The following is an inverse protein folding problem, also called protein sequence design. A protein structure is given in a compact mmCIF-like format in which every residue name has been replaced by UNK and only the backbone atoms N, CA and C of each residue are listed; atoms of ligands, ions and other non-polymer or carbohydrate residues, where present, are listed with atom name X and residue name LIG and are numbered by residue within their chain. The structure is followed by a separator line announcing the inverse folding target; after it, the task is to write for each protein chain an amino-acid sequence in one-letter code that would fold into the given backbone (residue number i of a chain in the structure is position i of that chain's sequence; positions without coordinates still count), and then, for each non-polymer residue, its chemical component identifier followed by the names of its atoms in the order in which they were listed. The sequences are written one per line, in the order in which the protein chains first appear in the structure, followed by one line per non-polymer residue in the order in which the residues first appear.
data_IF_750536036230
#
_entry.id   IF_750536036230
#
_cell.length_a   1.000
_cell.length_b   1.000
_cell.length_c   1.000
_cell.angle_alpha   90.00
_cell.angle_beta   90.00
_cell.angle_gamma   90.00
#
_symmetry.space_group_name_H-M   'P 1'
#
loop_
_entity.id
_entity.type
_entity.pdbx_description
1 polymer ?
#
# COMPACT_ATOMS: atom_id res chain seq x y z
N UNK A 1 -44.11 -19.71 -16.28
CA UNK A 1 -42.93 -19.90 -15.56
C UNK A 1 -42.30 -21.06 -15.31
N UNK A 2 -41.57 -22.32 -15.18
CA UNK A 2 -41.31 -23.11 -15.54
C UNK A 2 -40.18 -22.96 -14.03
N UNK A 3 -40.36 -23.73 -13.02
CA UNK A 3 -39.60 -24.06 -11.91
C UNK A 3 -38.13 -24.21 -11.97
N UNK A 4 -37.96 -24.81 -13.21
CA UNK A 4 -36.39 -24.27 -13.70
C UNK A 4 -35.87 -23.44 -14.03
N UNK A 5 -36.69 -22.89 -14.51
CA UNK A 5 -35.96 -21.18 -15.39
C UNK A 5 -36.01 -20.83 -13.99
N UNK A 6 -36.89 -20.41 -12.75
CA UNK A 6 -36.92 -19.99 -12.01
C UNK A 6 -35.48 -20.16 -10.87
N UNK A 7 -35.42 -21.31 -10.81
CA UNK A 7 -33.74 -22.21 -10.30
C UNK A 7 -32.57 -21.14 -10.81
N UNK A 8 -32.92 -21.42 -12.30
CA UNK A 8 -31.68 -21.03 -13.32
C UNK A 8 -31.66 -19.65 -12.80
N UNK A 9 -32.81 -18.40 -12.75
CA UNK A 9 -32.73 -17.12 -13.00
C UNK A 9 -32.45 -16.55 -11.09
N UNK A 10 -32.43 -17.76 -10.39
CA UNK A 10 -31.93 -17.63 -8.95
C UNK A 10 -30.80 -18.02 -8.96
N UNK A 11 -29.92 -18.47 -9.48
CA UNK A 11 -28.54 -19.06 -9.55
C UNK A 11 -27.95 -18.04 -10.29
N UNK A 12 -28.30 -17.44 -11.54
CA UNK A 12 -27.72 -16.71 -12.26
C UNK A 12 -27.76 -15.27 -11.48
N UNK A 13 -28.63 -14.84 -10.55
CA UNK A 13 -28.70 -13.68 -9.98
C UNK A 13 -27.78 -13.91 -8.55
N UNK A 14 -27.71 -15.00 -7.87
CA UNK A 14 -26.43 -15.45 -7.00
C UNK A 14 -25.16 -15.51 -7.59
N UNK A 15 -24.94 -15.80 -8.92
CA UNK A 15 -23.92 -15.59 -9.37
C UNK A 15 -23.23 -13.95 -9.71
N UNK A 16 -24.72 -13.46 -10.12
CA UNK A 16 -24.48 -11.62 -10.25
C UNK A 16 -24.57 -11.00 -9.16
N UNK A 17 -24.75 -11.38 -8.22
CA UNK A 17 -24.56 -11.52 -6.48
C UNK A 17 -23.69 -11.64 -5.89
N UNK A 18 -22.67 -12.04 -6.54
CA UNK A 18 -21.33 -12.16 -5.65
C UNK A 18 -20.81 -10.50 -5.41
N UNK A 19 -21.71 -10.29 -4.55
CA UNK A 19 -21.33 -8.98 -4.27
C UNK A 19 -20.22 -9.71 -3.42
N UNK A 20 -19.27 -9.23 -4.07
CA UNK A 20 -17.88 -9.53 -3.48
C UNK A 20 -17.36 -8.73 -2.34
N UNK A 21 -17.67 -9.28 -0.87
CA UNK A 21 -17.53 -8.54 0.23
C UNK A 21 -15.89 -8.48 0.55
N UNK A 22 -15.92 -7.26 0.72
CA UNK A 22 -14.48 -6.78 0.95
C UNK A 22 -13.96 -7.39 1.52
N UNK A 23 -12.79 -8.43 0.97
CA UNK A 23 -11.42 -8.52 2.64
C UNK A 23 -12.00 -7.84 3.52
N UNK A 24 -11.42 -8.15 4.70
CA UNK A 24 -10.97 -7.42 5.77
C UNK A 24 -9.63 -8.11 6.32
N UNK A 25 -8.52 -7.20 5.76
CA UNK A 25 -7.25 -7.82 6.21
C UNK A 25 -7.04 -7.76 7.31
N UNK A 26 -6.35 -8.24 8.18
CA UNK A 26 -5.40 -8.70 9.04
C UNK A 26 -4.86 -7.09 9.59
N UNK A 27 -4.32 -6.92 10.57
CA UNK A 27 -3.49 -5.53 10.44
C UNK A 27 -2.15 -5.90 10.85
N UNK A 28 -1.34 -4.95 10.22
CA UNK A 28 -0.45 -5.42 9.74
C UNK A 28 0.76 -4.40 10.12
N UNK A 29 2.01 -4.15 10.47
CA UNK A 29 3.03 -3.43 10.15
C UNK A 29 3.81 -3.52 9.58
N UNK A 30 5.01 -2.89 8.91
CA UNK A 30 6.38 -2.68 8.28
C UNK A 30 6.02 -3.30 7.18
N UNK A 31 4.64 -3.49 6.27
CA UNK A 31 4.50 -3.74 5.38
C UNK A 31 5.28 -2.94 3.87
N UNK A 32 5.81 -3.44 2.98
CA UNK A 32 5.63 -2.74 1.34
C UNK A 32 4.68 -2.45 1.05
N UNK A 33 4.38 -1.39 -0.17
CA UNK A 33 3.43 -0.89 -0.82
C UNK A 33 3.70 -0.50 -2.33
N UNK A 34 3.07 -0.94 -3.31
CA UNK A 34 3.55 -0.24 -4.68
C UNK A 34 2.21 -0.11 -5.58
N UNK A 35 1.83 1.17 -6.27
CA UNK A 35 1.36 1.74 -6.77
C UNK A 35 1.12 0.95 -8.33
N UNK A 36 0.21 0.00 -8.45
CA UNK A 36 0.63 -0.62 -10.19
C UNK A 36 -1.07 -0.27 -10.78
N UNK A 37 -0.93 0.85 -12.18
CA UNK A 37 -2.02 1.20 -12.57
C UNK A 37 -2.63 1.32 -11.39
N UNK A 38 -3.97 0.99 -10.82
CA UNK A 38 -5.33 1.21 -10.38
C UNK A 38 -5.19 0.90 -9.43
N UNK A 39 -4.17 -0.01 -8.47
CA UNK A 39 -4.00 -0.95 -7.30
C UNK A 39 -3.46 -0.62 -6.31
N UNK A 40 -3.38 -0.87 -5.23
CA UNK A 40 -1.94 -0.38 -4.19
C UNK A 40 -1.98 -1.78 -4.01
N UNK A 41 -0.65 -2.21 -4.21
CA UNK A 41 -0.40 -3.58 -3.71
C UNK A 41 0.39 -3.61 -2.34
N UNK A 42 -0.05 -4.88 -1.31
CA UNK A 42 0.49 -4.60 0.03
C UNK A 42 1.30 -5.91 0.49
N UNK A 43 2.23 -6.18 0.67
CA UNK A 43 3.51 -7.20 0.46
C UNK A 43 3.90 -7.48 1.80
N UNK A 44 3.48 -8.21 2.69
CA UNK A 44 3.94 -8.49 4.16
C UNK A 44 3.59 -8.03 5.01
N UNK A 45 4.23 -7.84 6.07
CA UNK A 45 4.12 -6.64 6.99
C UNK A 45 4.13 -7.92 8.37
N UNK A 46 4.11 -7.05 9.81
CA UNK A 46 4.28 -8.58 11.03
C UNK A 46 2.77 -7.94 11.51
N UNK A 47 2.46 -9.14 12.32
CA UNK A 47 0.68 -8.97 12.74
C UNK A 47 1.53 -10.16 14.07
N UNK A 48 0.61 -9.35 15.11
CA UNK A 48 0.35 -10.34 16.37
C UNK A 48 -0.98 -11.29 16.50
N UNK A 49 -1.73 -10.83 15.71
CA UNK A 49 -2.62 -12.06 15.01
C UNK A 49 -3.10 -12.31 13.65
N UNK A 50 -1.68 -12.60 13.54
CA UNK A 50 -0.97 -13.54 12.26
C UNK A 50 -1.64 -14.81 12.20
N UNK A 51 -2.69 -14.73 11.27
CA UNK A 51 -3.28 -16.65 11.13
C UNK A 51 -2.41 -17.68 11.45
N UNK A 52 -0.96 -17.58 10.87
CA UNK A 52 -0.07 -18.55 10.68
C UNK A 52 0.90 -18.29 11.80
N UNK A 53 1.70 -19.71 12.14
CA UNK A 53 2.33 -19.40 13.80
C UNK A 53 3.46 -18.50 13.28
N UNK A 54 4.12 -18.09 12.28
CA UNK A 54 4.93 -16.61 12.76
C UNK A 54 3.77 -15.39 12.65
N UNK A 55 5.08 -14.31 13.09
CA UNK A 55 4.46 -12.81 13.23
C UNK A 55 4.30 -12.01 11.72
N UNK A 56 5.18 -12.48 11.09
CA UNK A 56 5.45 -12.03 9.91
C UNK A 56 4.35 -12.86 8.99
N UNK A 57 3.75 -11.18 7.68
CA UNK A 57 3.01 -12.36 6.81
C UNK A 57 3.71 -12.93 5.63
N UNK A 58 2.83 -13.49 5.12
CA UNK A 58 3.22 -13.78 3.44
C UNK A 58 1.70 -13.17 2.18
N UNK A 59 1.25 -12.76 2.33
CA UNK A 59 0.19 -12.47 1.94
C UNK A 59 0.43 -11.21 1.23
N UNK A 60 -0.38 -11.39 0.02
CA UNK A 60 -0.01 -9.98 -1.36
C UNK A 60 -1.59 -9.58 -1.14
N UNK A 61 -2.24 -8.51 -0.71
CA UNK A 61 -3.32 -7.56 -0.71
C UNK A 61 -3.41 -7.15 -1.23
N UNK A 62 -4.46 -6.24 -2.05
CA UNK A 62 -4.29 -5.27 -2.97
C UNK A 62 -6.09 -4.05 -2.64
N UNK A 63 -5.28 -3.16 -2.54
CA UNK A 63 -6.57 -2.27 -2.88
C UNK A 63 -7.20 -1.82 -4.31
N UNK A 64 -8.48 -1.47 -4.56
CA UNK A 64 -9.00 -1.15 -6.07
C UNK A 64 -8.79 0.12 -6.06
N UNK A 65 -8.27 0.96 -6.43
CA UNK A 65 -8.58 2.11 -6.44
C UNK A 65 -8.91 2.90 -8.21
N UNK A 66 -9.62 2.04 -8.67
CA UNK A 66 -10.16 2.38 -10.02
C UNK A 66 -11.43 2.78 -10.00
N UNK A 67 -12.19 2.65 -8.67
CA UNK A 67 -13.76 3.19 -8.87
C UNK A 67 -13.85 4.26 -7.44
N UNK A 68 -14.51 4.84 -7.34
CA UNK A 68 -14.94 5.31 -6.17
C UNK A 68 -15.54 4.30 -4.67
N UNK A 69 -15.06 4.60 -3.78
CA UNK A 69 -15.82 4.16 -2.47
C UNK A 69 -15.59 4.65 -0.79
N UNK A 70 -16.76 4.28 -0.03
CA UNK A 70 -16.23 4.37 1.25
C UNK A 70 -15.23 3.75 2.07
N UNK A 71 -14.49 4.50 2.86
CA UNK A 71 -13.35 3.92 4.01
C UNK A 71 -13.93 2.67 4.90
N UNK A 72 -15.24 2.83 5.22
CA UNK A 72 -16.18 1.75 5.94
C UNK A 72 -16.18 0.54 5.07
N UNK A 73 -16.31 0.57 3.82
CA UNK A 73 -16.14 -0.81 3.10
C UNK A 73 -15.32 -0.67 1.71
N UNK A 74 -14.24 -0.59 2.41
CA UNK A 74 -13.01 -0.52 1.26
C UNK A 74 -12.86 -1.70 -0.11
N UNK A 75 -12.32 -1.41 -1.39
CA UNK A 75 -12.74 -2.85 -1.67
C UNK A 75 -10.86 -3.47 -2.00
N UNK A 76 -10.90 -4.25 -0.62
CA UNK A 76 -9.88 -5.09 -0.41
C UNK A 76 -10.13 -6.22 -0.79
N UNK A 77 -9.25 -6.77 -1.99
CA UNK A 77 -8.78 -8.43 -2.20
C UNK A 77 -7.14 -8.68 -1.96
N UNK A 78 -7.52 -10.22 -1.66
CA UNK A 78 -6.29 -11.02 -1.94
C UNK A 78 -5.73 -11.78 -2.49
N UNK A 79 -4.49 -11.68 -3.04
CA UNK A 79 -3.98 -12.83 -4.71
C UNK A 79 -4.14 -14.17 -3.70
N UNK A 80 -5.61 -14.78 -3.51
CA UNK A 80 -5.34 -16.17 -3.14
C UNK A 80 -4.43 -17.65 -3.89
N UNK A 81 -3.95 -18.20 -2.90
CA UNK A 81 -2.47 -19.08 -4.05
C UNK A 81 -1.56 -18.83 -4.45
N UNK A 82 -1.10 -17.55 -4.12
CA UNK A 82 0.09 -17.22 -4.04
C UNK A 82 0.53 -16.49 -3.82
N UNK A 83 0.63 -16.82 -2.28
CA UNK A 83 1.85 -15.92 -1.44
C UNK A 83 3.17 -15.26 -1.71
N UNK A 84 3.72 -14.27 -1.20
CA UNK A 84 4.87 -14.37 -1.01
C UNK A 84 5.72 -15.63 -0.59
N UNK A 85 6.81 -16.55 -1.38
CA UNK A 85 7.45 -17.45 -0.90
C UNK A 85 7.91 -17.04 1.15
N UNK A 86 7.39 -16.48 1.48
CA UNK A 86 8.01 -16.61 2.67
C UNK A 86 7.27 -15.34 3.62
N UNK A 87 7.28 -15.53 4.90
CA UNK A 87 6.64 -13.93 5.62
C UNK A 87 8.07 -12.88 5.56
N UNK A 88 7.20 -11.18 4.99
CA UNK A 88 8.25 -10.61 4.66
C UNK A 88 7.68 -9.43 5.62
N UNK A 89 8.58 -8.72 6.25
CA UNK A 89 8.70 -7.32 7.09
C UNK A 89 10.03 -6.69 6.50
N UNK A 90 9.70 -4.97 6.84
CA UNK A 90 10.77 -3.95 6.85
C UNK A 90 11.14 -4.53 5.44
N UNK A 91 10.76 -4.88 4.44
CA UNK A 91 11.66 -4.80 3.03
C UNK A 91 11.30 -3.47 1.94
N UNK A 92 11.46 -3.28 1.24
CA UNK A 92 10.70 -2.50 0.33
C UNK A 92 10.34 -2.88 -1.38
N UNK A 93 9.50 -2.23 -2.21
CA UNK A 93 9.20 -2.90 -2.79
C UNK A 93 9.40 -1.62 -4.26
N UNK A 94 9.50 -2.62 -5.26
CA UNK A 94 9.20 -1.47 -6.58
C UNK A 94 8.79 -1.89 -7.51
N UNK A 95 8.08 -1.30 -8.82
CA UNK A 95 7.70 -2.18 -10.11
C UNK A 95 8.60 -1.80 -10.81
N UNK A 96 8.88 -2.51 -11.53
CA UNK A 96 9.64 -2.40 -13.13
C UNK A 96 9.06 -1.36 -13.88
N UNK A 97 9.85 -0.66 -14.32
CA UNK A 97 9.28 0.43 -14.93
C UNK A 97 9.22 0.00 -16.74
N UNK A 98 9.66 -1.25 -17.12
CA UNK A 98 9.58 -1.83 -18.11
C UNK A 98 8.84 -3.01 -18.31
N UNK A 99 8.76 -3.65 -17.26
CA UNK A 99 7.94 -5.16 -17.40
C UNK A 99 6.97 -5.01 -16.37
N UNK A 100 5.57 -5.90 -16.41
CA UNK A 100 4.62 -6.33 -15.45
C UNK A 100 5.37 -7.03 -14.16
N UNK A 101 6.30 -6.64 -13.47
CA UNK A 101 7.12 -7.29 -12.15
C UNK A 101 6.86 -6.43 -11.32
N UNK A 102 7.05 -6.65 -9.88
CA UNK A 102 7.15 -6.28 -8.92
C UNK A 102 8.22 -6.90 -7.99
N UNK A 103 9.28 -6.36 -7.87
CA UNK A 103 10.12 -6.80 -7.33
C UNK A 103 10.12 -6.34 -5.51
N UNK A 104 10.40 -6.91 -5.06
CA UNK A 104 10.73 -7.30 -3.21
C UNK A 104 12.23 -7.31 -2.65
N UNK A 105 12.51 -6.00 -2.30
CA UNK A 105 13.78 -6.50 -2.13
C UNK A 105 14.12 -6.00 -0.57
N UNK A 106 14.93 -7.07 0.21
CA UNK A 106 15.56 -7.17 1.21
C UNK A 106 14.12 -7.54 2.81
N UNK A 107 14.56 -6.86 3.57
CA UNK A 107 13.51 -7.10 4.99
C UNK A 107 13.99 -8.31 5.67
N UNK A 108 13.06 -8.54 6.86
CA UNK A 108 13.29 -9.74 6.97
C UNK A 108 12.46 -10.74 6.59
N UNK A 109 13.03 -12.12 6.22
CA UNK A 109 12.34 -12.89 5.19
C UNK A 109 12.10 -14.68 6.61
N UNK A 110 11.22 -15.20 6.74
CA UNK A 110 11.11 -16.33 7.95
C UNK A 110 9.94 -17.14 6.94
N UNK A 111 10.08 -18.43 7.52
CA UNK A 111 9.27 -19.36 7.20
C UNK A 111 7.61 -18.97 8.09
N UNK A 112 7.00 -18.55 7.56
CA UNK A 112 5.64 -18.26 7.86
C UNK A 112 4.82 -19.05 8.55
N UNK A 113 4.90 -20.36 8.37
CA UNK A 113 4.49 -21.45 9.14
C UNK A 113 5.62 -22.13 10.02
N UNK A 114 6.74 -21.77 10.61
CA UNK A 114 7.42 -22.09 11.60
C UNK A 114 7.12 -21.21 12.37
N UNK A 115 6.96 -21.49 13.86
CA UNK A 115 6.85 -20.86 14.97
C UNK A 115 8.11 -20.46 15.17
N UNK A 116 8.94 -20.38 14.43
CA UNK A 116 10.73 -20.10 15.04
C UNK A 116 10.92 -18.60 13.97
N UNK A 117 10.46 -17.44 14.14
CA UNK A 117 11.06 -16.63 13.13
C UNK A 117 12.54 -16.33 13.19
N UNK A 118 13.69 -17.06 14.38
CA UNK A 118 14.62 -16.53 14.15
C UNK A 118 16.02 -17.10 12.68
N UNK A 119 14.49 -18.25 12.25
CA UNK A 119 15.57 -18.45 11.13
C UNK A 119 15.16 -17.61 10.10
N UNK A 120 15.95 -17.08 10.08
CA UNK A 120 16.27 -16.42 8.03
C UNK A 120 16.78 -17.19 7.07
N UNK A 121 15.54 -17.85 6.96
CA UNK A 121 15.86 -18.94 5.64
C UNK A 121 16.56 -18.72 4.13
N UNK A 122 15.89 -17.65 3.70
CA UNK A 122 16.05 -17.68 2.58
C UNK A 122 17.44 -16.62 2.30
N UNK A 123 17.63 -17.31 1.79
CA UNK A 123 19.47 -16.55 0.81
C UNK A 123 19.15 -15.42 -0.12
N UNK A 124 18.31 -15.56 -0.96
CA UNK A 124 18.10 -14.37 -2.42
C UNK A 124 17.19 -13.25 -1.29
N UNK A 125 18.30 -12.29 -2.11
CA UNK A 125 17.67 -10.82 -0.78
C UNK A 125 16.83 -10.33 -2.72
N UNK A 126 16.31 -10.62 -3.52
CA UNK A 126 15.80 -10.42 -4.52
C UNK A 126 14.66 -11.06 -4.85
N UNK A 127 13.55 -10.73 -5.09
CA UNK A 127 12.40 -12.28 -5.30
C UNK A 127 11.57 -11.15 -6.39
N UNK A 128 11.18 -11.51 -7.24
CA UNK A 128 10.27 -11.06 -8.54
C UNK A 128 9.03 -11.66 -8.59
N UNK A 129 8.05 -10.42 -8.37
CA UNK A 129 6.53 -11.17 -8.72
C UNK A 129 6.03 -10.19 -9.60
N UNK A 130 5.38 -11.51 -10.89
CA UNK A 130 5.13 -11.50 -11.86
C UNK A 130 3.21 -11.12 -12.18
N UNK A 131 2.92 -9.85 -12.42
CA UNK A 131 1.67 -9.87 -12.43
C UNK A 131 0.75 -10.27 -13.38
N UNK A 132 1.24 -11.04 -14.60
CA UNK A 132 0.53 -11.49 -15.54
C UNK A 132 0.59 -12.83 -14.85
N UNK A 133 1.39 -14.11 -15.00
CA UNK A 133 1.62 -15.13 -14.46
C UNK A 133 1.31 -15.66 -13.41
N UNK A 134 1.29 -14.20 -12.12
CA UNK A 134 1.04 -14.36 -10.69
C UNK A 134 2.18 -15.79 -10.58
N UNK A 135 3.19 -15.37 -10.56
CA UNK A 135 4.16 -16.51 -10.40
C UNK A 135 5.39 -15.86 -9.13
N UNK A 136 5.91 -16.22 -8.44
CA UNK A 136 6.97 -15.28 -7.95
C UNK A 136 8.46 -16.25 -8.50
N UNK A 137 9.61 -15.35 -8.68
CA UNK A 137 10.49 -16.07 -9.44
C UNK A 137 11.76 -15.48 -8.45
N UNK A 138 13.22 -16.23 -8.64
CA UNK A 138 14.56 -15.22 -7.61
C UNK A 138 15.13 -15.00 -9.42
N UNK A 139 15.04 -13.70 -9.60
CA UNK A 139 16.11 -13.08 -10.67
C UNK A 139 17.31 -13.87 -10.63
N UNK A 140 17.82 -13.97 -11.70
CA UNK A 140 18.86 -13.99 -12.19
C UNK A 140 19.64 -12.47 -12.32
N UNK A 141 21.11 -12.31 -10.89
CA UNK A 141 21.44 -10.78 -11.78
C UNK A 141 23.04 -10.75 -11.24
N UNK A 142 22.92 -9.74 -11.86
CA UNK A 142 24.73 -9.74 -12.14
C UNK A 142 25.49 -8.71 -11.06
N UNK A 143 26.62 -8.54 -11.17
CA UNK A 143 27.45 -7.28 -10.27
C UNK A 143 27.38 -7.75 -9.00
N UNK A 144 27.51 -6.79 -8.22
CA UNK A 144 27.74 -6.38 -6.58
C UNK A 144 26.51 -7.05 -5.54
N UNK A 145 26.10 -8.25 -5.50
CA UNK A 145 24.76 -8.30 -4.93
C UNK A 145 24.87 -8.02 -3.65
N UNK A 146 23.77 -7.11 -3.33
CA UNK A 146 23.90 -6.23 -1.40
C UNK A 146 23.90 -7.23 -0.73
N UNK A 147 24.43 -7.39 0.53
CA UNK A 147 23.54 -7.60 1.77
C UNK A 147 22.51 -7.98 2.07
N UNK A 148 21.82 -9.21 2.76
CA UNK A 148 20.58 -8.45 3.51
C UNK A 148 20.46 -7.73 4.50
N UNK A 149 19.37 -7.08 4.26
CA UNK A 149 19.39 -5.99 5.45
C UNK A 149 18.06 -5.19 5.28
N UNK A 150 17.34 -4.85 6.24
CA UNK A 150 15.96 -4.41 6.65
C UNK A 150 15.43 -3.10 6.80
N UNK A 151 14.85 -2.24 7.41
CA UNK A 151 14.58 -0.95 7.64
C UNK A 151 14.87 -0.16 6.23
N UNK A 152 14.59 -0.35 5.45
CA UNK A 152 15.57 0.58 4.31
C UNK A 152 13.97 1.06 3.08
N UNK A 153 14.06 2.49 2.63
CA UNK A 153 12.91 2.65 1.97
C UNK A 153 13.77 3.27 0.51
N UNK A 154 13.57 2.20 -0.54
CA UNK A 154 13.84 2.58 -1.46
C UNK A 154 13.16 2.96 -3.28
N UNK A 155 14.07 3.76 -3.77
CA UNK A 155 12.96 4.74 -5.11
C UNK A 155 13.42 3.92 -6.44
N UNK A 156 12.78 3.97 -7.33
CA UNK A 156 12.31 3.86 -8.69
C UNK A 156 13.15 4.80 -9.76
N UNK A 157 14.14 5.47 -10.43
CA UNK A 157 13.45 5.98 -11.31
C UNK A 157 13.09 5.51 -13.18
N UNK A 158 12.03 5.86 -13.01
CA UNK A 158 11.00 5.24 -13.86
C UNK A 158 11.71 5.38 -15.44
N UNK A 159 12.22 6.60 -15.72
CA UNK A 159 12.55 6.85 -17.03
C UNK A 159 14.09 5.87 -17.15
N UNK A 160 14.61 5.79 -15.88
CA UNK A 160 16.27 5.13 -16.67
C UNK A 160 16.24 3.35 -15.86
N UNK A 161 15.17 2.72 -14.87
CA UNK A 161 15.02 1.99 -14.83
C UNK A 161 16.20 1.45 -13.89
N UNK A 162 16.54 2.70 -12.96
CA UNK A 162 17.44 2.67 -11.50
C UNK A 162 16.70 2.05 -9.94
N UNK A 163 16.72 1.59 -9.86
CA UNK A 163 16.48 1.45 -8.42
C UNK A 163 17.30 1.52 -7.85
N UNK A 164 17.10 2.56 -6.72
CA UNK A 164 18.18 2.84 -5.58
C UNK A 164 18.09 3.20 -3.49
N UNK A 165 18.31 2.65 -3.38
CA UNK A 165 18.19 2.24 -1.41
C UNK A 165 19.57 2.55 -0.77
N UNK A 166 19.52 3.08 0.40
CA UNK A 166 20.42 3.36 1.16
C UNK A 166 20.34 2.74 2.59
N UNK A 167 21.97 2.33 2.90
CA UNK A 167 21.80 1.76 4.32
C UNK A 167 21.19 0.56 4.62
N UNK A 168 20.30 0.56 5.58
CA UNK A 168 19.40 -0.60 6.04
C UNK A 168 20.21 -1.18 7.30
N UNK A 169 19.95 -1.88 7.56
CA UNK A 169 20.76 -2.80 9.00
C UNK A 169 20.56 -4.36 9.08
N UNK A 170 21.40 -5.16 9.46
CA UNK A 170 21.27 -6.57 9.47
C UNK A 170 21.75 -7.02 10.83
N UNK A 171 21.39 -7.98 11.23
CA UNK A 171 21.56 -8.63 12.43
C UNK A 171 22.17 -9.91 12.44
N UNK A 172 23.37 -9.96 12.78
CA UNK A 172 24.43 -10.70 12.67
C UNK A 172 24.88 -11.75 13.84
N UNK A 173 24.63 -13.07 13.06
CA UNK A 173 24.48 -14.29 14.52
C UNK A 173 24.06 -13.90 15.81
N UNK A 174 23.16 -14.48 16.28
CA UNK A 174 22.63 -15.00 17.30
C UNK A 174 22.57 -13.99 18.68
N UNK A 175 23.55 -12.80 18.84
CA UNK A 175 24.23 -12.02 19.52
C UNK A 175 23.43 -10.80 19.16
N UNK A 176 23.87 -9.85 20.22
CA UNK A 176 22.89 -8.55 20.09
C UNK A 176 24.26 -7.20 18.96
N UNK A 177 25.07 -8.16 18.08
CA UNK A 177 25.62 -7.53 17.25
C UNK A 177 24.45 -7.24 15.91
N UNK A 178 24.89 -6.10 15.46
CA UNK A 178 24.20 -5.55 14.42
C UNK A 178 25.60 -4.45 13.06
N UNK A 179 24.86 -4.84 11.91
CA UNK A 179 25.41 -3.75 11.41
C UNK A 179 24.61 -3.04 10.81
N UNK A 180 24.64 -1.71 10.70
CA UNK A 180 23.85 -0.66 10.06
C UNK A 180 24.74 -0.26 8.92
N UNK A 181 24.27 0.01 7.58
CA UNK A 181 25.17 0.01 6.22
C UNK A 181 25.22 1.84 6.20
N UNK A 182 25.79 2.14 5.11
CA UNK A 182 25.70 4.15 5.00
C UNK A 182 26.01 3.47 2.87
N UNK A 183 25.81 2.37 2.20
CA UNK A 183 26.26 1.96 1.04
C UNK A 183 25.10 2.82 0.70
N UNK A 184 25.46 3.03 -1.03
CA UNK A 184 23.87 3.17 -2.06
C UNK A 184 24.28 2.34 -2.67
N UNK A 185 23.13 1.69 -2.69
CA UNK A 185 22.58 0.24 -3.58
C UNK A 185 21.58 0.79 -4.68
N UNK A 186 22.37 0.23 -5.90
CA UNK A 186 21.79 0.67 -7.35
C UNK A 186 21.64 -0.66 -7.93
N UNK A 187 20.28 -0.83 -8.39
CA UNK A 187 19.76 -2.26 -8.93
C UNK A 187 19.10 -1.36 -10.77
N UNK A 188 19.77 -1.84 -11.64
CA UNK A 188 19.27 -1.96 -13.13
C UNK A 188 18.38 -2.48 -13.58
N UNK A 189 16.96 -2.76 -13.75
CA UNK A 189 16.15 -3.95 -13.89
C UNK A 189 16.21 -3.60 -15.29
N UNK A 190 16.54 -3.17 -16.65
CA UNK A 190 16.85 -3.35 -18.35
C UNK A 190 17.77 -4.59 -18.14
N UNK A 191 19.49 -4.68 -17.12
CA UNK A 191 20.38 -5.17 -17.26
C UNK A 191 20.27 -6.34 -16.36
N UNK A 192 18.97 -6.10 -14.86
CA UNK A 192 19.44 -6.81 -13.72
C UNK A 192 20.61 -7.10 -13.20
N UNK A 193 21.21 -5.80 -13.05
CA UNK A 193 22.63 -5.59 -12.78
C UNK A 193 22.73 -4.82 -11.53
N UNK A 194 23.50 -5.57 -10.17
CA UNK A 194 23.66 -4.72 -8.94
C UNK A 194 24.79 -3.86 -8.86
N UNK A 195 25.22 -2.65 -9.02
CA UNK A 195 26.08 -2.00 -8.58
C UNK A 195 25.99 -0.85 -7.47
N UNK A 196 27.20 -0.64 -6.70
CA UNK A 196 27.58 0.87 -5.62
C UNK A 196 27.48 2.20 -6.50
N UNK A 197 26.17 2.41 -5.41
CA UNK A 197 27.00 4.33 -5.98
C UNK A 197 27.92 4.62 -5.07
N UNK A 198 28.22 6.43 -5.04
CA UNK A 198 29.32 6.46 -4.83
C UNK A 198 29.55 6.91 -3.53
N UNK A 199 30.14 6.85 -2.70
CA UNK A 199 30.31 6.84 -1.20
C UNK A 199 31.22 8.43 -0.81
N UNK A 200 31.61 8.89 -1.62
CA UNK A 200 32.22 10.18 -1.66
C UNK A 200 30.80 11.26 -0.56
N UNK A 201 31.33 11.82 0.60
CA UNK A 201 30.36 12.64 1.24
C UNK A 201 28.81 11.73 1.47
N UNK A 202 28.63 10.47 1.24
CA UNK A 202 27.61 9.90 2.23
C UNK A 202 27.59 10.00 3.41
N UNK A 203 26.03 10.19 3.70
CA UNK A 203 26.00 10.55 5.27
C UNK A 203 26.46 9.28 6.07
N UNK A 204 25.65 9.26 7.46
CA UNK A 204 26.64 8.34 8.27
C UNK A 204 25.33 7.19 8.02
N UNK A 205 25.73 5.82 8.38
CA UNK A 205 24.57 4.86 8.58
C UNK A 205 23.18 5.47 8.96
N UNK A 206 21.85 4.70 8.07
CA UNK A 206 20.77 5.33 8.37
C UNK A 206 19.72 4.21 8.06
N UNK A 207 18.99 3.86 9.33
CA UNK A 207 17.40 3.34 8.90
C UNK A 207 16.27 3.63 9.09
N UNK A 208 15.47 3.13 9.20
CA UNK A 208 13.86 3.31 9.23
C UNK A 208 13.66 5.26 8.79
N UNK A 209 14.41 5.35 7.47
CA UNK A 209 14.39 6.84 7.29
C UNK A 209 13.03 6.80 5.20
N UNK A 210 12.83 7.84 5.19
CA UNK A 210 12.42 7.82 3.87
C UNK A 210 13.13 8.23 3.49
N UNK A 211 12.96 7.77 1.28
CA UNK A 211 13.40 8.60 0.18
C UNK A 211 12.56 8.83 -0.53
N UNK A 212 12.82 10.18 -1.05
CA UNK A 212 11.55 10.80 -2.26
C UNK A 212 12.66 10.91 -3.15
N UNK A 213 12.33 10.43 -4.37
CA UNK A 213 13.04 11.02 -5.86
C UNK A 213 12.33 12.00 -6.23
N UNK A 214 12.67 13.06 -6.63
CA UNK A 214 12.23 14.22 -7.20
C UNK A 214 12.35 14.04 -8.81
N UNK A 215 11.86 15.22 -9.63
CA UNK A 215 11.63 15.35 -11.08
C UNK A 215 13.02 15.68 -11.27
N UNK A 216 13.90 16.20 -10.77
CA UNK A 216 15.13 17.02 -10.99
C UNK A 216 16.38 16.05 -11.23
N UNK A 217 15.69 14.61 -10.39
CA UNK A 217 16.74 13.31 -10.12
C UNK A 217 17.68 13.48 -8.83
N UNK A 218 17.22 14.60 -8.10
CA UNK A 218 17.67 14.36 -6.78
C UNK A 218 17.14 13.19 -5.40
N UNK A 219 17.31 12.52 -4.60
CA UNK A 219 16.58 11.86 -4.15
C UNK A 219 16.89 12.18 -2.01
N UNK A 220 15.89 12.73 -1.82
CA UNK A 220 16.02 13.05 -0.33
C UNK A 220 15.47 12.09 0.50
N UNK A 221 16.63 11.91 1.82
CA UNK A 221 16.35 11.01 2.46
C UNK A 221 16.41 12.11 3.92
N UNK A 222 15.01 11.23 4.54
CA UNK A 222 14.56 12.29 5.67
C UNK A 222 14.43 11.28 7.00
N UNK A 223 15.00 12.27 7.69
CA UNK A 223 14.90 11.03 9.15
C UNK A 223 15.18 9.96 9.54
N UNK A 224 15.04 8.85 10.29
CA UNK A 224 15.04 7.84 10.43
C UNK A 224 16.54 7.95 11.81
N UNK A 225 17.08 6.34 11.85
CA UNK A 225 17.88 6.42 12.83
C UNK A 225 19.30 5.85 12.65
N UNK A 226 20.27 6.55 12.88
CA UNK A 226 21.27 6.47 12.97
C UNK A 226 22.42 4.87 13.26
N UNK A 227 23.83 4.82 13.18
CA UNK A 227 24.09 3.45 13.51
C UNK A 227 24.31 3.05 15.17
N UNK A 228 23.69 4.23 15.73
CA UNK A 228 23.00 3.93 17.29
C UNK A 228 21.75 3.81 17.73
N UNK A 229 21.30 3.98 16.46
CA UNK A 229 19.92 3.74 16.46
C UNK A 229 19.24 5.17 17.32
N UNK A 230 19.72 6.13 17.74
CA UNK A 230 19.45 7.60 17.47
C UNK A 230 18.85 8.21 16.72
N UNK A 231 17.38 8.63 17.10
CA UNK A 231 17.05 9.71 15.73
C UNK A 231 17.87 10.75 15.21
N UNK A 232 17.98 10.53 13.66
CA UNK A 232 18.63 11.59 13.09
C UNK A 232 18.07 12.97 12.73
N UNK A 233 18.21 14.00 13.06
CA UNK A 233 17.71 15.34 12.71
C UNK A 233 17.14 15.49 11.21
N UNK A 234 16.24 16.12 11.37
CA UNK A 234 15.12 15.63 10.44
C UNK A 234 15.47 16.94 9.50
N UNK A 235 15.90 17.94 9.94
CA UNK A 235 16.23 19.01 9.20
C UNK A 235 17.97 19.01 8.26
N UNK A 236 18.36 17.66 8.78
CA UNK A 236 19.80 17.80 7.81
C UNK A 236 19.34 16.49 6.98
N UNK A 237 19.06 17.37 5.76
CA UNK A 237 18.52 16.17 4.63
C UNK A 237 19.68 15.82 4.09
N UNK A 238 19.54 14.36 3.85
CA UNK A 238 21.01 13.62 2.83
C UNK A 238 20.34 14.11 1.52
N UNK A 239 20.74 14.31 0.52
CA UNK A 239 20.79 14.04 -1.00
C UNK A 239 21.37 13.99 -1.93
N UNK A 240 20.99 12.38 -2.63
CA UNK A 240 21.74 11.82 -3.64
C UNK A 240 21.11 12.04 -4.76
N UNK A 241 22.14 13.10 -5.65
CA UNK A 241 21.94 13.36 -7.26
C UNK A 241 22.19 12.55 -8.16
N UNK A 242 21.16 11.31 -8.66
CA UNK A 242 21.33 10.25 -9.66
C UNK A 242 22.25 10.40 -11.07
N UNK A 243 22.03 11.58 -11.35
CA UNK A 243 22.81 12.42 -12.68
C UNK A 243 24.16 12.38 -12.55
N UNK A 244 24.96 12.37 -11.23
CA UNK A 244 26.01 12.59 -11.07
C UNK A 244 26.62 11.65 -10.20
N UNK A 245 26.08 11.33 -9.72
CA UNK A 245 26.77 10.31 -8.77
C UNK A 245 27.18 10.44 -7.39
N UNK A 246 26.50 11.69 -6.82
CA UNK A 246 27.42 12.57 -6.11
C UNK A 246 25.94 13.16 -4.45
N UNK A 247 26.57 12.96 -3.60
CA UNK A 247 26.39 13.04 -1.83
C UNK A 247 26.05 14.52 -1.65
N UNK A 248 25.31 15.10 -1.16
CA UNK A 248 25.30 16.35 -0.31
C UNK A 248 24.31 16.58 0.46
N UNK A 249 24.90 17.42 1.53
CA UNK A 249 24.01 17.22 2.70
C UNK A 249 23.42 19.43 2.59
N UNK A 250 21.58 18.81 3.06
CA UNK A 250 21.09 20.38 2.96
C UNK A 250 20.44 20.73 4.25
N UNK A 251 20.34 21.85 5.05
CA UNK A 251 19.77 22.09 6.26
C UNK A 251 18.59 22.58 6.16
N UNK A 252 17.66 21.99 5.76
CA UNK A 252 16.08 22.22 5.71
C UNK A 252 16.02 24.19 6.65
N UNK A 253 15.05 24.58 6.41
CA UNK A 253 14.57 25.75 7.49
C UNK A 253 12.94 25.76 7.56
N UNK A 254 12.44 26.62 7.94
CA UNK A 254 11.05 26.31 8.48
C UNK A 254 10.46 26.28 9.89
N UNK A 255 9.85 25.63 10.18
CA UNK A 255 8.68 24.57 11.11
C UNK A 255 10.17 23.62 12.03
N UNK A 256 10.36 24.06 13.74
CA UNK A 256 10.97 22.62 14.04
C UNK A 256 9.92 21.82 14.29
N UNK A 257 10.32 20.31 13.52
CA UNK A 257 9.57 19.47 13.78
C UNK A 257 10.77 18.38 15.01
N UNK A 258 9.99 17.18 15.28
CA UNK A 258 10.68 15.95 15.63
C UNK A 258 10.63 15.32 15.16
N UNK A 259 12.49 15.06 15.38
CA UNK A 259 12.89 13.81 14.78
C UNK A 259 12.46 12.69 14.61
N UNK A 260 12.20 11.80 14.00
CA UNK A 260 11.22 10.64 13.97
C UNK A 260 11.88 9.31 12.79
N UNK A 261 11.44 8.27 13.11
CA UNK A 261 11.65 7.49 11.86
C UNK A 261 10.21 6.46 11.78
N UNK A 262 10.82 5.38 11.15
CA UNK A 262 8.90 4.32 10.96
C UNK A 262 7.86 5.81 10.22
N UNK A 263 8.30 6.36 9.86
CA UNK A 263 7.49 7.51 9.31
C UNK A 263 6.99 7.27 7.97
N UNK A 264 6.35 7.54 6.72
CA UNK A 264 6.05 7.38 5.33
C UNK A 264 6.01 8.92 5.18
N UNK A 265 6.71 8.94 3.81
CA UNK A 265 6.36 10.06 2.74
C UNK A 265 6.03 9.98 1.45
N UNK A 266 5.36 10.69 0.66
CA UNK A 266 5.15 10.85 -0.63
C UNK A 266 5.48 12.32 -1.31
N UNK A 267 6.09 12.06 -2.83
CA UNK A 267 5.63 13.08 -3.45
C UNK A 267 4.84 13.56 -4.49
N UNK A 268 4.53 14.96 -4.00
CA UNK A 268 2.99 15.71 -4.53
C UNK A 268 3.37 15.58 -6.05
N UNK A 269 2.62 16.19 -7.12
CA UNK A 269 2.43 16.77 -8.39
C UNK A 269 3.43 18.19 -8.34
N UNK A 270 2.94 18.60 -7.36
CA UNK A 270 3.80 20.18 -7.29
C UNK A 270 5.08 20.17 -6.74
N UNK A 271 5.92 19.21 -6.51
CA UNK A 271 7.39 18.60 -5.91
C UNK A 271 7.34 18.95 -4.57
N UNK A 272 6.17 18.67 -3.27
CA UNK A 272 6.79 18.75 -2.22
C UNK A 272 6.40 17.20 -1.44
N UNK A 273 7.06 17.37 -0.66
CA UNK A 273 7.71 15.90 0.26
C UNK A 273 6.75 15.75 1.62
N UNK A 274 5.75 15.35 1.24
CA UNK A 274 4.40 15.19 2.29
C UNK A 274 4.84 14.44 3.24
N UNK A 275 5.19 14.35 5.00
CA UNK A 275 5.73 13.24 5.67
C UNK A 275 5.00 12.78 6.88
N UNK A 276 4.43 11.78 7.09
CA UNK A 276 3.57 11.32 8.00
C UNK A 276 3.76 10.45 8.98
N UNK A 277 3.01 10.68 10.36
CA UNK A 277 3.41 9.94 11.56
C UNK A 277 5.10 9.65 11.71
N UNK A 278 4.99 8.19 12.25
CA UNK A 278 6.53 7.68 12.75
C UNK A 278 6.34 8.08 14.34
N UNK A 279 7.77 7.84 15.48
CA UNK A 279 8.03 7.49 16.51
C UNK A 279 9.51 8.08 16.57
N UNK A 280 9.43 8.75 17.77
CA UNK A 280 10.82 9.38 17.95
C UNK A 280 11.50 8.55 18.96
N UNK A 281 12.82 8.08 19.60
CA UNK A 281 13.26 7.52 20.68
C UNK A 281 12.03 7.06 21.38
N UNK A 282 12.21 5.67 21.91
CA UNK A 282 11.69 4.72 22.63
C UNK A 282 10.01 4.36 22.08
N UNK A 283 9.92 4.46 20.89
CA UNK A 283 8.94 4.56 20.37
C UNK A 283 7.52 5.35 20.28
N UNK A 284 7.70 6.54 21.40
CA UNK A 284 6.51 7.66 21.20
C UNK A 284 5.98 8.21 20.26
N UNK A 285 5.18 8.34 20.07
CA UNK A 285 4.50 8.86 18.75
C UNK A 285 5.07 10.71 18.67
N UNK A 286 5.13 10.81 17.74
CA UNK A 286 5.85 12.51 17.41
C UNK A 286 4.44 13.25 17.64
N UNK A 287 4.48 14.21 17.68
CA UNK A 287 3.18 15.52 18.09
C UNK A 287 2.69 15.89 16.69
N UNK A 288 3.04 16.38 15.67
CA UNK A 288 3.07 16.64 14.47
C UNK A 288 3.25 15.54 13.20
N UNK A 289 2.24 15.11 13.69
CA UNK A 289 1.83 13.49 12.72
C UNK A 289 2.37 14.27 11.02
N UNK A 290 1.58 15.40 10.57
CA UNK A 290 1.78 15.32 9.28
C UNK A 290 3.00 16.72 8.93
N UNK A 291 3.95 16.82 8.04
CA UNK A 291 4.81 17.92 7.54
C UNK A 291 4.93 17.57 6.18
N UNK A 292 5.18 18.92 5.82
CA UNK A 292 5.37 19.16 4.03
C UNK A 292 6.61 20.05 3.65
N UNK A 293 7.32 19.39 3.14
CA UNK A 293 8.99 20.40 2.58
C UNK A 293 8.40 20.04 1.38
N UNK A 294 8.41 21.76 1.17
CA UNK A 294 8.72 22.54 0.08
C UNK A 294 10.11 22.17 -0.47
N UNK A 295 10.18 21.94 -1.87
CA UNK A 295 11.83 21.37 -2.41
C UNK A 295 11.85 22.39 -3.78
N UNK A 296 10.78 23.69 -4.03
CA UNK A 296 10.90 24.52 -4.99
C UNK A 296 12.00 25.91 -4.20
N UNK A 297 12.24 25.57 -2.89
CA UNK A 297 12.74 27.08 -2.01
C UNK A 297 14.60 26.20 -1.82
N UNK A 298 15.36 27.20 -1.65
CA UNK A 298 16.89 26.63 -1.75
C UNK A 298 16.84 27.58 -0.46
N UNK A 299 17.46 26.85 0.85
CA UNK A 299 17.20 25.58 1.29
C UNK A 299 15.80 25.46 1.47
N UNK A 300 15.57 23.74 1.26
CA UNK A 300 14.04 23.38 1.70
C UNK A 300 13.27 23.92 2.74
N UNK A 301 12.16 24.09 2.74
CA UNK A 301 11.58 24.66 3.71
C UNK A 301 10.33 23.78 4.46
N UNK A 302 10.13 23.42 5.97
CA UNK A 302 9.56 22.64 6.31
C UNK A 302 8.01 23.45 6.75
N UNK A 303 7.27 23.24 6.57
CA UNK A 303 5.46 23.49 7.22
C UNK A 303 4.75 22.49 7.54
N UNK A 304 4.03 23.15 8.44
CA UNK A 304 3.04 22.36 8.62
C UNK A 304 1.64 22.95 8.56
N UNK A 305 1.26 22.13 7.72
CA UNK A 305 -0.75 22.77 7.27
C UNK A 305 -1.88 22.43 8.59
N UNK A 306 -2.76 23.37 8.32
CA UNK A 306 -3.86 23.09 9.30
C UNK A 306 -4.49 21.91 8.61
N UNK A 307 -4.79 20.71 9.40
CA UNK A 307 -5.45 19.50 9.13
C UNK A 307 -7.03 19.84 9.72
N UNK A 308 -7.84 19.07 8.88
CA UNK A 308 -9.29 18.89 9.58
C UNK A 308 -9.30 18.02 10.66
N UNK A 309 -9.39 18.35 11.97
CA UNK A 309 -9.89 17.12 12.51
C UNK A 309 -10.91 16.38 12.18
N UNK A 310 -11.03 14.92 12.20
CA UNK A 310 -11.88 14.26 11.82
C UNK A 310 -12.09 13.36 13.36
N UNK A 311 -13.61 13.73 14.10
CA UNK A 311 -13.79 13.53 15.78
C UNK A 311 -12.50 12.74 16.62
N UNK A 312 -11.44 14.03 16.47
CA UNK A 312 -10.32 13.80 17.79
C UNK A 312 -9.61 12.60 18.07
N UNK A 313 -9.64 11.86 16.71
CA UNK A 313 -8.58 10.54 16.70
C UNK A 313 -7.25 10.94 16.78
N UNK A 314 -6.75 10.48 17.86
CA UNK A 314 -4.85 10.69 17.52
C UNK A 314 -4.35 10.04 16.52
N UNK A 315 -4.09 10.18 15.47
CA UNK A 315 -4.06 9.09 14.23
C UNK A 315 -1.94 8.96 14.62
N UNK A 316 -1.86 8.83 15.79
CA UNK A 316 -0.86 8.38 15.82
C UNK A 316 -0.11 6.92 15.03
N UNK A 317 0.59 6.97 14.30
CA UNK A 317 0.94 5.89 13.35
C UNK A 317 2.43 5.75 13.32
N UNK A 318 3.28 4.50 13.53
CA UNK A 318 4.42 4.62 12.67
C UNK A 318 3.97 2.73 11.89
N UNK A 319 5.85 2.50 11.25
CA UNK A 319 5.66 1.44 10.34
C UNK A 319 4.20 1.23 9.71
N UNK A 320 3.74 2.44 9.13
CA UNK A 320 2.85 1.81 8.20
C UNK A 320 3.68 2.58 6.33
N UNK A 321 2.87 2.09 5.62
CA UNK A 321 3.04 2.64 4.19
C UNK A 321 2.12 3.63 3.97
N UNK A 322 2.68 5.03 2.42
CA UNK A 322 1.75 5.38 2.38
C UNK A 322 2.29 5.73 0.93
N UNK A 323 1.00 5.84 0.08
CA UNK A 323 0.90 5.72 -1.22
C UNK A 323 0.17 6.78 -2.08
N UNK A 324 0.29 8.02 -2.50
CA UNK A 324 -0.76 8.75 -3.37
C UNK A 324 -1.01 8.16 -4.33
N UNK A 325 -2.29 8.42 -4.71
CA UNK A 325 -3.26 8.51 -5.82
C UNK A 325 -3.64 9.42 -6.01
N UNK A 326 -3.24 10.53 -6.91
CA UNK A 326 -4.00 11.34 -7.50
C UNK A 326 -3.68 12.62 -6.18
N UNK A 327 -4.72 13.05 -6.33
CA UNK A 327 -4.87 14.00 -4.77
C UNK A 327 -4.97 13.46 -3.59
N UNK A 328 -4.59 12.11 -3.62
CA UNK A 328 -5.09 11.46 -2.19
C UNK A 328 -4.09 10.78 -1.41
N UNK A 329 -3.38 10.83 -0.43
CA UNK A 329 -2.41 10.45 0.07
C UNK A 329 -3.29 8.94 1.23
N UNK A 330 -3.11 7.91 0.45
CA UNK A 330 -3.30 6.61 1.63
C UNK A 330 -2.28 6.80 2.40
N UNK A 331 -2.42 6.68 3.76
CA UNK A 331 -1.83 6.50 5.21
C UNK A 331 -2.44 4.97 5.37
N UNK A 332 -1.71 3.67 4.96
CA UNK A 332 -2.25 2.17 4.64
C UNK A 332 -1.14 1.23 6.28
N UNK A 333 -1.96 1.21 6.85
CA UNK A 333 -1.94 0.30 8.27
C UNK A 333 -0.66 0.55 8.87
N UNK A 334 -0.02 -0.21 9.87
CA UNK A 334 0.67 0.70 10.78
C UNK A 334 0.74 0.20 12.60
N UNK A 335 1.54 0.87 13.31
CA UNK A 335 0.91 0.63 14.85
C UNK A 335 0.86 1.81 15.31
N UNK A 336 -0.01 1.55 16.47
CA UNK A 336 -0.79 2.30 16.63
C UNK A 336 -0.40 2.47 18.35
N UNK A 337 0.82 3.63 18.90
CA UNK A 337 0.82 3.37 20.25
C UNK A 337 -0.42 3.19 21.29
N UNK A 338 -0.24 3.08 22.86
CA UNK A 338 -0.88 2.40 23.33
C UNK A 338 -2.64 2.11 22.90
N UNK A 339 -2.97 1.76 22.18
CA UNK A 339 -4.41 1.70 21.28
C UNK A 339 -5.25 -0.02 21.91
N UNK A 340 -5.92 -0.27 22.52
CA UNK A 340 -6.61 -1.46 22.99
C UNK A 340 -7.00 -2.32 21.72
N UNK A 341 -6.86 -3.61 21.90
CA UNK A 341 -7.90 -4.72 21.02
C UNK A 341 -8.97 -4.77 20.18
N UNK A 342 -9.84 -3.52 20.22
CA UNK A 342 -11.22 -3.54 20.26
C UNK A 342 -11.25 -2.63 18.45
N UNK A 343 -10.08 -1.85 18.35
CA UNK A 343 -9.98 -1.37 16.31
C UNK A 343 -9.23 -2.34 16.35
N UNK A 344 -9.68 -3.33 15.44
CA UNK A 344 -9.14 -4.35 14.34
C UNK A 344 -9.80 -3.90 12.88
N UNK A 345 -9.22 -2.73 12.61
CA UNK A 345 -9.62 -2.32 10.88
C UNK A 345 -8.69 -3.58 10.00
N UNK A 346 -8.59 -3.38 8.69
CA UNK A 346 -7.84 -2.91 7.91
C UNK A 346 -7.69 -1.74 8.11
N UNK A 347 -6.41 -0.87 8.97
CA UNK A 347 -6.25 0.42 8.69
C UNK A 347 -5.94 1.08 7.73
N UNK A 348 -6.55 2.03 6.99
CA UNK A 348 -6.57 2.90 6.33
C UNK A 348 -7.09 3.98 6.59
N UNK A 349 -6.61 5.46 5.76
CA UNK A 349 -6.28 6.35 5.92
C UNK A 349 -6.49 7.43 4.56
N UNK A 350 -7.56 8.08 4.58
CA UNK A 350 -7.43 9.07 3.13
C UNK A 350 -7.20 10.47 3.48
N UNK A 351 -6.15 11.32 3.20
CA UNK A 351 -5.98 12.26 3.01
C UNK A 351 -5.90 12.62 1.55
N UNK A 352 -6.89 14.42 1.61
CA UNK A 352 -6.72 15.05 0.07
C UNK A 352 -5.93 16.24 0.23
N UNK A 353 -5.04 16.41 -0.16
CA UNK A 353 -3.63 16.63 -0.22
C UNK A 353 -4.12 18.18 -1.04
N UNK A 354 -5.33 18.48 -1.18
CA UNK A 354 -5.15 19.73 -2.12
C UNK A 354 -5.51 21.28 -1.13
N UNK A 355 -6.11 20.42 0.24
CA UNK A 355 -6.27 21.66 1.23
C UNK A 355 -6.46 20.52 2.67
N UNK A 356 -5.46 19.24 2.91
CA UNK A 356 -5.00 18.98 3.97
C UNK A 356 -6.11 18.27 5.18
N UNK A 357 -7.32 17.83 4.47
CA UNK A 357 -8.48 17.30 5.00
C UNK A 357 -8.18 15.67 4.99
N UNK A 358 -8.87 15.08 5.67
CA UNK A 358 -9.22 13.93 6.18
C UNK A 358 -10.54 13.90 5.18
N UNK A 359 -10.93 12.49 4.52
CA UNK A 359 -12.18 12.02 3.63
C UNK A 359 -12.23 10.85 4.31
N UNK A 360 -13.47 10.19 3.89
CA UNK A 360 -13.97 8.92 4.05
C UNK A 360 -14.75 8.16 3.41
N UNK A 361 -14.31 9.25 1.76
CA UNK A 361 -14.68 8.72 0.83
C UNK A 361 -14.05 9.50 -0.27
N UNK A 362 -13.62 7.91 -1.10
CA UNK A 362 -12.29 8.26 -2.29
C UNK A 362 -13.34 8.50 -3.65
N UNK A 363 -12.90 9.53 -4.33
CA UNK A 363 -13.27 9.53 -5.79
C UNK A 363 -12.45 10.12 -7.06
N UNK A 364 -12.13 8.94 -7.80
CA UNK A 364 -11.06 8.67 -8.86
C UNK A 364 -10.96 10.09 -9.98
N UNK A 365 -10.52 10.29 -10.45
CA UNK A 365 -10.42 11.56 -11.26
C UNK A 365 -10.69 10.98 -12.56
N UNK A 366 -11.95 10.99 -13.09
CA UNK A 366 -12.85 11.10 -13.87
C UNK A 366 -11.56 11.17 -15.58
N UNK A 367 -11.46 10.20 -16.35
CA UNK A 367 -10.05 10.87 -17.63
C UNK A 367 -10.90 11.86 -18.42
N UNK A 368 -10.34 12.61 -18.93
CA UNK A 368 -10.58 13.73 -19.99
C UNK A 368 -11.43 12.72 -20.58
N UNK A 369 -12.82 12.91 -21.55
CA UNK A 369 -13.49 13.10 -21.82
C UNK A 369 -12.53 13.36 -23.97
N UNK A 370 -12.52 12.55 -24.08
CA UNK A 370 -11.86 13.51 -25.57
C UNK A 370 -12.47 13.40 -26.58
N UNK A 371 -13.29 14.41 -26.65
CA UNK A 371 -14.98 14.33 -27.51
C UNK A 371 -13.55 14.72 -29.23
N UNK A 372 -13.63 13.86 -29.63
CA UNK A 372 -13.19 14.18 -30.92
C UNK A 372 -14.69 14.70 -32.05
N UNK A 373 -14.53 16.05 -31.87
CA UNK A 373 -15.23 16.47 -33.09
C UNK A 373 -14.89 15.56 -34.43
N UNK A 374 -15.92 14.92 -35.39
CA UNK A 374 -16.22 15.19 -36.17
C UNK A 374 -16.02 16.54 -37.17
N UNK A 375 -15.08 16.85 -37.75
CA UNK A 375 -15.42 17.58 -38.63
C UNK A 375 -16.56 17.26 -39.94
N UNK A 376 -17.74 17.29 -39.49
CA UNK A 376 -18.79 17.53 -40.57
C UNK A 376 -18.65 18.93 -41.97
N UNK A 377 -17.89 18.35 -42.88
CA UNK A 377 -17.64 18.90 -43.89
C UNK A 377 -19.30 19.37 -44.87
N UNK A 378 -19.48 20.89 -45.37
CA UNK A 378 -21.12 20.54 -45.45
C UNK A 378 -21.03 20.35 -47.17
N UNK A 379 -21.94 19.55 -47.89
CA UNK A 379 -22.69 19.75 -48.59
C UNK A 379 -24.19 19.82 -49.25
N UNK A 380 -23.77 20.96 -49.71
CA UNK A 380 -25.36 21.58 -50.29
C UNK A 380 -26.11 20.48 -51.72
N UNK A 381 -27.24 20.04 -51.33
CA UNK A 381 -28.21 20.04 -52.44
C UNK A 381 -29.86 19.58 -52.24
N UNK A 382 -30.66 20.45 -52.11
CA UNK A 382 -32.10 20.43 -52.67
C UNK A 382 -32.97 19.47 -52.36
N UNK A 383 -34.11 20.32 -51.96
CA UNK A 383 -35.73 20.11 -52.47
C UNK A 383 -36.21 19.02 -51.33
N UNK A 384 -37.72 19.52 -51.00
CA UNK A 384 -39.07 19.04 -50.26
C UNK A 384 -39.78 17.74 -51.11
N UNK A 385 -40.99 17.42 -50.71
CA UNK A 385 -41.69 17.91 -49.18
C UNK A 385 -42.23 16.83 -48.69
N UNK A 386 -42.78 16.88 -47.89
CA UNK A 386 -44.27 16.70 -46.71
C UNK A 386 -43.99 15.09 -46.81
N UNK A 387 -44.47 14.92 -45.09
CA UNK A 387 -45.59 14.37 -44.43
C UNK A 387 -45.35 14.43 -43.31
N UNK A 388 -46.62 14.78 -42.29
CA UNK A 388 -47.58 15.04 -41.76
C UNK A 388 -47.09 13.94 -39.66
N UNK A 389 -46.91 14.98 -38.85
CA UNK A 389 -47.56 14.25 -37.67
C UNK A 389 -47.97 12.88 -37.12
N UNK A 390 -47.89 12.46 -35.82
CA UNK A 390 -48.44 12.02 -35.20
C UNK A 390 -47.97 11.92 -33.77
N UNK A 391 -48.77 12.76 -32.68
CA UNK A 391 -48.36 12.55 -31.11
C UNK A 391 -49.39 11.60 -30.75
N UNK A 392 -49.07 10.75 -30.16
CA UNK A 392 -50.63 10.03 -29.01
C UNK A 392 -49.77 9.91 -27.68
N UNK A 393 -50.30 10.99 -26.65
CA UNK A 393 -50.57 10.63 -25.92
C UNK A 393 -51.32 9.92 -25.32
N UNK A 394 -51.30 8.66 -24.25
CA UNK A 394 -52.31 8.19 -23.37
C UNK A 394 -51.41 7.60 -22.08
N UNK A 395 -51.51 8.28 -20.79
CA UNK A 395 -50.91 7.14 -19.36
C UNK A 395 -52.02 6.19 -18.64
N UNK A 396 -51.59 6.08 -17.96
CA UNK A 396 -52.19 5.15 -16.46
C UNK A 396 -52.94 3.44 -16.68
N UNK A 397 -51.86 2.51 -15.93
CA UNK A 397 -52.32 2.00 -15.09
C UNK A 397 -50.94 1.50 -14.02
N UNK A 398 -51.59 2.00 -12.56
CA UNK A 398 -50.83 1.12 -11.38
C UNK A 398 -51.61 0.41 -10.87
N UNK A 399 -51.51 -0.76 -10.01
CA UNK A 399 -52.11 -1.63 -9.38
C UNK A 399 -51.85 -3.13 -9.17
N UNK A 400 -51.22 -3.00 -7.77
CA UNK A 400 -51.36 -4.71 -7.26
C UNK A 400 -50.36 -5.60 -7.20
N UNK A 401 -49.22 -5.59 -7.27
CA UNK A 401 -48.09 -7.02 -6.53
C UNK A 401 -47.13 -6.67 -5.39
N UNK A 402 -47.88 -6.08 -4.09
CA UNK A 402 -46.70 -5.94 -3.25
C UNK A 402 -46.64 -7.06 -1.76
N UNK A 403 -47.62 -7.54 -1.84
CA UNK A 403 -47.75 -8.18 -0.37
C UNK A 403 -47.66 -9.97 -0.38
N UNK A 404 -46.38 -10.58 -1.56
CA UNK A 404 -46.00 -11.74 -1.55
C UNK A 404 -44.18 -12.35 -1.24
N UNK A 405 -43.49 -10.92 -1.93
CA UNK A 405 -42.65 -11.28 -1.78
C UNK A 405 -41.35 -10.65 -0.80
N UNK A 406 -42.27 -10.29 0.00
CA UNK A 406 -41.35 -9.45 1.19
C UNK A 406 -41.04 -10.45 2.00
N UNK A 407 -41.97 -11.88 2.73
CA UNK A 407 -41.37 -12.75 3.47
C UNK A 407 -41.28 -13.55 3.36
N UNK A 408 -40.71 -13.90 1.84
CA UNK A 408 -39.56 -15.19 1.60
C UNK A 408 -38.45 -14.64 1.82
N UNK A 409 -37.94 -13.47 1.06
CA UNK A 409 -36.88 -12.79 1.68
C UNK A 409 -36.07 -12.23 2.74
N UNK A 410 -36.98 -12.22 3.30
CA UNK A 410 -36.92 -12.07 5.15
C UNK A 410 -36.57 -13.27 6.06
N UNK A 411 -36.90 -14.41 5.37
CA UNK A 411 -36.50 -15.72 6.13
C UNK A 411 -35.75 -16.03 5.66
N UNK A 412 -35.11 -16.36 4.20
CA UNK A 412 -33.84 -16.65 3.46
C UNK A 412 -32.59 -16.14 3.89
N UNK A 413 -33.25 -15.17 3.99
CA UNK A 413 -31.60 -13.87 4.65
C UNK A 413 -31.54 -14.29 6.48
N UNK A 414 -32.44 -14.57 7.50
CA UNK A 414 -32.12 -15.25 8.51
C UNK A 414 -31.48 -16.23 8.54
N UNK A 415 -32.48 -17.22 7.80
CA UNK A 415 -31.21 -18.99 7.60
C UNK A 415 -29.89 -18.72 6.95
N UNK A 416 -29.52 -18.26 5.90
CA UNK A 416 -28.23 -17.84 5.60
C UNK A 416 -27.04 -17.19 6.62
N UNK A 417 -28.02 -16.05 7.23
CA UNK A 417 -27.12 -15.56 8.51
C UNK A 417 -26.51 -16.73 9.51
N UNK A 418 -27.63 -17.71 9.47
CA UNK A 418 -27.42 -18.66 10.70
C UNK A 418 -26.59 -19.46 10.40
N UNK A 419 -26.51 -19.56 9.25
CA UNK A 419 -25.86 -21.12 8.49
C UNK A 419 -24.76 -20.65 8.81
N UNK A 420 -24.34 -19.59 8.36
CA UNK A 420 -22.87 -18.46 7.82
C UNK A 420 -22.95 -18.34 9.39
N UNK A 421 -23.22 -17.82 10.48
CA UNK A 421 -22.50 -18.21 11.63
C UNK A 421 -22.29 -19.52 12.44
N UNK A 422 -22.79 -20.58 11.79
CA UNK A 422 -22.64 -21.69 12.50
C UNK A 422 -21.46 -22.60 11.57
N UNK A 423 -21.76 -22.03 10.50
CA UNK A 423 -20.01 -22.50 9.22
C UNK A 423 -19.18 -22.01 10.21
N UNK A 424 -18.78 -20.75 10.41
CA UNK A 424 -17.61 -19.94 10.87
C UNK A 424 -17.27 -20.57 11.82
N UNK A 425 -18.12 -20.70 12.93
CA UNK A 425 -17.76 -21.48 14.45
C UNK A 425 -17.70 -22.80 14.28
N UNK A 426 -17.47 -23.46 13.24
CA UNK A 426 -17.08 -24.76 12.81
C UNK A 426 -15.53 -24.88 12.28
N UNK A 427 -15.36 -23.56 11.37
CA UNK A 427 -13.91 -23.92 10.77
C UNK A 427 -12.91 -23.16 12.05
N UNK A 428 -13.44 -22.58 12.93
CA UNK A 428 -12.60 -21.98 13.83
C UNK A 428 -12.62 -23.09 15.65
N UNK A 429 -13.22 -24.02 15.16
CA UNK A 429 -13.40 -25.30 16.29
C UNK A 429 -12.54 -26.81 16.31
N UNK A 430 -12.04 -26.59 14.60
CA UNK A 430 -11.56 -27.37 14.33
C UNK A 430 -9.63 -27.79 14.20
N UNK A 431 -9.65 -26.39 15.26
CA UNK A 431 -8.19 -26.52 16.02
C UNK A 431 -7.90 -26.70 17.33
N UNK A 432 -8.30 -27.89 18.14
CA UNK A 432 -7.94 -28.41 19.45
C UNK A 432 -7.81 -29.73 19.46
N UNK A 433 -6.20 -29.93 19.24
CA UNK A 433 -6.34 -31.29 20.04
C UNK A 433 -6.66 -31.08 21.41
N UNK A 434 -7.82 -32.28 22.01
CA UNK A 434 -7.89 -32.37 22.92
C UNK A 434 -6.56 -32.83 23.62
N UNK A 435 -6.10 -32.55 24.90
CA UNK A 435 -5.60 -33.00 25.71
C UNK A 435 -5.82 -34.83 26.08
N UNK A 436 -5.18 -35.62 26.35
CA UNK A 436 -5.06 -37.10 27.20
C UNK A 436 -6.05 -38.01 26.80
N UNK A 437 -5.43 -39.19 26.14
CA UNK A 437 -5.56 -40.27 27.38
C UNK A 437 -4.81 -41.27 27.19
N UNK A 438 -4.41 -42.46 28.51
CA UNK A 438 -2.59 -42.88 28.34
C UNK A 438 -3.20 -44.49 27.95
N UNK A 439 -1.69 -45.23 28.77
CA UNK A 439 -2.23 -46.22 28.26
C UNK A 439 -1.46 -46.89 27.29
N UNK A 440 -0.41 -47.62 26.81
CA UNK A 440 0.62 -48.62 27.73
C UNK A 440 1.96 -48.77 26.83
#
# INVERSE_FOLDING_TARGET
MNIDNFIKIFFLMILSTEIGQSLIPVERSALSSVLVDKRIYFLGGESLHSPKPSSTLDQILYLDVSKSFNTVNPPFEEIINVPIPFGSSYATTFLSPQKNVIYLFAGNMVDANTKNPSLEFYKPVLHSYNLETREWTVPITNGFEPTRRRAINGVINKETGKFYVFGGWEQINGQNNYTVYNDMIVFDTISLTWSIGSTINAPLPRTYYTATLLSNGIIVFIGGKDNNFRDVDINQLALYDTKVDKWSIMTARGVTLENRGLHSAVLTPDERIIIFGGSKDSNEPVLNQLAVLNTKTTPYEWSIPQVSAIDNMPLTTSAHSATLVENYMFINFGTIPNYSKIQLLPFFYILDIRNFTWVTHFEPEESPIVITSVNNSPTNSTNSPDLTTEKSDNGKQIGIIIGTIGLSVGVGTVVGLLGYKYYKKQKYKHTIPTAGSPIN
#
